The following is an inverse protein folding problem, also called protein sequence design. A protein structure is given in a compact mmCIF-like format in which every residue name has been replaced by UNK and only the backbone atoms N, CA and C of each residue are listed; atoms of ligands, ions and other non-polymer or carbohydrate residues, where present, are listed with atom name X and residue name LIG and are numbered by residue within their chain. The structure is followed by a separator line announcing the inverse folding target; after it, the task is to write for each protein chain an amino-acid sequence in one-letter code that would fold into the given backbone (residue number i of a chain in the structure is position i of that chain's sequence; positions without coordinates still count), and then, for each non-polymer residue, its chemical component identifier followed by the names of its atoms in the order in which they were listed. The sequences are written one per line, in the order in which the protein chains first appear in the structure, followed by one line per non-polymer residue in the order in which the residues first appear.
data_IF_278340701421
#
_entry.id   IF_278340701421
#
_cell.length_a   1.000
_cell.length_b   1.000
_cell.length_c   1.000
_cell.angle_alpha   90.00
_cell.angle_beta   90.00
_cell.angle_gamma   90.00
#
_symmetry.space_group_name_H-M   'P 1'
#
loop_
_entity.id
_entity.type
_entity.pdbx_description
1 polymer ?
#
# COMPACT_ATOMS: atom_id res chain seq x y z
N UNK A 1 15.33 -13.20 -3.96
CA UNK A 1 14.88 -11.77 -3.45
C UNK A 1 13.76 -12.07 -1.80
N UNK A 2 14.30 -11.60 -1.09
CA UNK A 2 13.56 -11.28 0.25
C UNK A 2 12.40 -10.50 -0.18
N UNK A 3 11.11 -10.90 0.79
CA UNK A 3 9.52 -10.13 0.31
C UNK A 3 9.84 -8.51 0.33
N UNK A 4 10.30 -8.32 1.62
CA UNK A 4 11.00 -6.35 1.64
C UNK A 4 11.44 -5.74 0.82
N UNK A 5 12.34 -6.58 0.23
CA UNK A 5 13.14 -6.63 -1.27
C UNK A 5 12.14 -6.22 -2.23
N UNK A 6 11.52 -7.23 -2.72
CA UNK A 6 10.48 -7.07 -3.50
C UNK A 6 9.27 -5.77 -3.45
N UNK A 7 8.46 -5.54 -2.30
CA UNK A 7 7.62 -4.48 -1.78
C UNK A 7 8.90 -3.29 -1.33
N UNK A 8 10.01 -2.89 -1.42
CA UNK A 8 10.53 -2.08 -1.28
C UNK A 8 10.81 -1.24 -2.93
N UNK A 9 10.22 -1.76 -3.53
CA UNK A 9 9.92 -1.01 -4.69
C UNK A 9 8.82 -0.24 -5.39
N UNK A 10 8.27 0.98 -6.23
CA UNK A 10 7.19 1.19 -5.71
C UNK A 10 6.45 0.94 -6.85
N UNK A 11 7.23 0.55 -7.94
CA UNK A 11 6.72 0.14 -9.37
C UNK A 11 6.00 -1.46 -9.02
N UNK A 12 6.41 -2.48 -8.52
CA UNK A 12 6.02 -3.55 -8.01
C UNK A 12 5.26 -3.66 -7.39
N UNK A 13 5.03 -2.81 -6.13
CA UNK A 13 3.67 -2.26 -4.70
C UNK A 13 2.64 -2.26 -5.60
N UNK A 14 2.86 -1.32 -7.01
CA UNK A 14 1.67 -0.84 -8.02
C UNK A 14 1.47 -1.84 -8.53
N UNK A 15 1.85 -2.69 -9.69
CA UNK A 15 2.08 -3.75 -9.76
C UNK A 15 0.80 -4.98 -9.26
N UNK A 16 0.86 -5.02 -8.19
CA UNK A 16 0.30 -5.47 -7.17
C UNK A 16 -0.91 -5.04 -6.69
N UNK A 17 -1.07 -3.93 -6.82
CA UNK A 17 -1.76 -3.26 -6.25
C UNK A 17 -2.99 -2.92 -7.49
N UNK A 18 -2.70 -3.56 -8.97
CA UNK A 18 -3.32 -3.42 -9.80
C UNK A 18 -3.76 -4.79 -10.24
N UNK A 19 -2.96 -5.76 -9.62
CA UNK A 19 -3.47 -7.33 -9.74
C UNK A 19 -4.16 -7.91 -8.90
N UNK A 20 -4.63 -6.98 -7.40
CA UNK A 20 -5.16 -6.91 -6.14
C UNK A 20 -6.99 -7.07 -6.88
N UNK A 21 -7.04 -6.24 -7.64
CA UNK A 21 -8.32 -5.81 -8.32
C UNK A 21 -8.67 -6.66 -9.65
N UNK A 22 -7.99 -7.71 -9.85
CA UNK A 22 -8.40 -8.97 -10.79
C UNK A 22 -7.18 -9.36 -11.66
N UNK A 23 -7.04 -10.55 -12.05
CA UNK A 23 -5.94 -10.87 -13.13
C UNK A 23 -5.81 -9.96 -14.30
N UNK A 24 -4.75 -9.24 -14.82
CA UNK A 24 -4.42 -8.62 -16.10
C UNK A 24 -3.33 -8.95 -16.96
N UNK A 25 -3.44 -9.22 -18.06
CA UNK A 25 -2.14 -9.65 -19.49
C UNK A 25 -1.36 -8.43 -19.10
N UNK A 26 0.29 -9.56 -19.44
CA UNK A 26 1.72 -8.71 -19.45
C UNK A 26 1.36 -7.12 -19.95
N UNK A 27 0.71 -7.05 -21.31
CA UNK A 27 0.49 -5.82 -21.70
C UNK A 27 -0.48 -4.81 -21.51
N UNK A 28 -1.50 -5.26 -20.55
CA UNK A 28 -2.08 -4.28 -19.74
C UNK A 28 -1.56 -3.84 -18.49
N UNK A 29 -0.71 -4.95 -18.02
CA UNK A 29 -0.23 -4.21 -16.68
C UNK A 29 1.63 -3.40 -17.33
N UNK A 30 2.07 -3.72 -18.77
CA UNK A 30 3.05 -2.76 -19.48
C UNK A 30 2.51 -1.61 -19.56
N UNK A 31 1.21 -1.50 -19.77
CA UNK A 31 0.42 0.13 -20.53
C UNK A 31 0.21 0.96 -19.55
N UNK A 32 -0.04 0.50 -18.36
CA UNK A 32 -0.27 0.81 -17.07
C UNK A 32 0.49 1.69 -16.70
N UNK A 33 1.35 1.05 -16.57
CA UNK A 33 3.21 1.29 -15.64
C UNK A 33 4.18 2.11 -16.14
N UNK A 34 3.92 1.84 -17.51
CA UNK A 34 4.83 2.63 -18.50
C UNK A 34 4.03 3.98 -18.49
N UNK A 35 2.80 4.14 -18.55
CA UNK A 35 2.12 5.81 -18.54
C UNK A 35 2.14 5.90 -17.21
N UNK A 36 2.12 5.41 -15.95
CA UNK A 36 2.55 5.95 -14.83
C UNK A 36 3.66 6.90 -13.90
N UNK A 37 4.60 5.69 -14.75
CA UNK A 37 5.98 6.08 -14.52
C UNK A 37 7.31 6.35 -15.00
N UNK A 38 6.56 6.09 -16.18
CA UNK A 38 7.18 6.46 -17.18
C UNK A 38 8.87 5.81 -17.99
N UNK A 39 8.98 4.36 -17.56
CA UNK A 39 9.73 3.52 -17.43
C UNK A 39 9.28 3.11 -18.76
N UNK A 40 10.68 2.35 -19.53
CA UNK A 40 10.93 1.02 -20.15
C UNK A 40 9.66 0.16 -20.45
N UNK A 41 9.47 -0.58 -21.74
CA UNK A 41 8.72 -1.89 -21.31
C UNK A 41 9.62 -3.01 -20.75
N UNK A 42 10.95 -3.25 -21.57
CA UNK A 42 12.04 -3.53 -20.87
C UNK A 42 11.96 -3.87 -19.13
N UNK A 43 11.96 -2.96 -18.40
CA UNK A 43 12.20 -2.41 -17.30
C UNK A 43 10.79 -3.22 -16.65
N UNK A 44 9.37 -3.01 -17.43
CA UNK A 44 8.03 -3.68 -16.50
C UNK A 44 8.35 -4.50 -16.93
N UNK A 45 8.88 -5.18 -17.99
CA UNK A 45 9.32 -6.91 -18.29
C UNK A 45 10.07 -7.25 -16.94
N UNK A 46 11.60 -6.46 -16.57
CA UNK A 46 12.10 -6.95 -15.12
C UNK A 46 11.27 -7.02 -14.27
N UNK A 47 10.44 -5.98 -13.66
CA UNK A 47 9.71 -5.85 -12.81
C UNK A 47 8.64 -7.38 -12.58
N UNK A 48 8.10 -7.50 -13.52
CA UNK A 48 6.95 -8.94 -13.85
C UNK A 48 7.82 -10.01 -13.33
N UNK A 49 8.79 -10.05 -13.91
CA UNK A 49 9.40 -11.10 -13.67
C UNK A 49 10.47 -11.55 -11.97
N UNK A 50 10.56 -10.28 -11.52
CA UNK A 50 10.83 -10.54 -9.94
C UNK A 50 9.55 -10.63 -9.37
N UNK A 51 8.14 -10.16 -9.43
CA UNK A 51 7.48 -11.12 -9.07
C UNK A 51 7.02 -12.06 -8.77
N UNK A 52 7.28 -12.70 -10.10
CA UNK A 52 6.94 -14.28 -10.88
C UNK A 52 8.35 -14.85 -9.86
N UNK A 53 9.49 -14.42 -9.82
CA UNK A 53 10.74 -15.39 -8.93
C UNK A 53 10.52 -15.63 -8.13
N UNK A 54 9.47 -14.38 -6.96
CA UNK A 54 9.85 -14.46 -5.67
C UNK A 54 8.53 -14.88 -5.15
N UNK A 55 7.22 -15.14 -6.36
CA UNK A 55 6.39 -15.61 -5.87
C UNK A 55 5.04 -15.21 -4.83
N UNK A 56 5.33 -13.86 -5.84
CA UNK A 56 4.31 -12.75 -5.69
C UNK A 56 3.13 -12.84 -6.58
N UNK A 57 3.42 -13.12 -7.88
CA UNK A 57 2.56 -13.26 -8.82
C UNK A 57 2.73 -14.50 -9.59
N UNK A 58 1.83 -15.04 -10.24
CA UNK A 58 1.89 -16.22 -11.48
C UNK A 58 1.39 -15.82 -12.56
N UNK A 59 1.35 -16.99 -13.44
CA UNK A 59 1.56 -16.32 -14.90
C UNK A 59 0.84 -17.83 -15.52
N UNK A 60 -0.07 -17.70 -16.28
CA UNK A 60 -0.47 -18.78 -17.11
C UNK A 60 -0.51 -18.02 -18.92
N UNK A 61 -0.40 -18.94 -19.96
CA UNK A 61 -0.44 -18.59 -21.05
C UNK A 61 -2.09 -18.73 -21.41
N UNK A 62 -2.87 -17.72 -22.05
CA UNK A 62 -3.64 -17.46 -22.63
C UNK A 62 -3.93 -17.50 -23.95
N UNK A 63 -3.51 -18.01 -24.78
CA UNK A 63 -3.07 -17.98 -26.34
C UNK A 63 -1.87 -17.29 -26.36
N UNK A 64 -2.09 -16.03 -26.75
CA UNK A 64 -0.82 -15.26 -27.27
C UNK A 64 0.09 -14.68 -25.93
N UNK A 65 -0.83 -14.62 -25.58
CA UNK A 65 -1.07 -13.66 -24.00
C UNK A 65 -0.60 -14.21 -22.50
N UNK A 66 0.16 -13.44 -21.57
CA UNK A 66 0.59 -13.81 -20.59
C UNK A 66 -0.48 -13.21 -19.42
N UNK A 67 -0.73 -14.20 -18.67
CA UNK A 67 -2.19 -13.31 -17.97
C UNK A 67 -1.69 -13.39 -15.77
N UNK A 68 -1.34 -12.62 -15.83
CA UNK A 68 -0.83 -12.34 -14.24
C UNK A 68 -1.55 -12.19 -12.94
N UNK A 69 -1.35 -12.74 -12.06
CA UNK A 69 -2.43 -12.82 -11.11
C UNK A 69 -1.42 -12.90 -9.93
N UNK A 70 -2.18 -12.27 -8.71
CA UNK A 70 -1.37 -11.99 -7.49
C UNK A 70 -1.33 -13.37 -6.54
N UNK A 71 -0.36 -13.86 -5.88
CA UNK A 71 -0.39 -14.53 -4.94
C UNK A 71 -0.59 -14.26 -3.54
N UNK A 72 -1.54 -14.71 -3.03
CA UNK A 72 -1.53 -14.38 -1.68
C UNK A 72 -0.42 -14.25 -0.67
N UNK A 73 0.21 -15.81 -0.71
CA UNK A 73 0.70 -16.61 0.19
C UNK A 73 2.18 -15.38 0.40
N UNK A 74 2.80 -14.59 -0.61
CA UNK A 74 3.82 -14.13 0.41
C UNK A 74 3.34 -13.44 1.16
N UNK A 75 2.34 -12.28 0.46
CA UNK A 75 1.70 -11.10 1.28
C UNK A 75 1.04 -11.15 2.83
N UNK A 76 0.35 -12.81 2.82
CA UNK A 76 0.37 -12.99 4.17
C UNK A 76 1.04 -13.42 4.66
N UNK A 77 2.32 -13.60 4.82
CA UNK A 77 3.81 -13.82 5.48
C UNK A 77 3.85 -12.32 5.97
N UNK A 78 3.64 -11.13 5.19
CA UNK A 78 4.50 -9.72 5.83
C UNK A 78 3.30 -9.29 6.74
N UNK A 79 2.33 -9.42 6.91
CA UNK A 79 1.03 -9.16 7.15
C UNK A 79 1.01 -10.39 8.64
N UNK A 80 1.33 -11.21 8.51
CA UNK A 80 2.04 -11.98 9.52
C UNK A 80 2.75 -11.10 10.89
N UNK A 81 3.91 -10.93 9.85
CA UNK A 81 5.08 -10.30 10.35
C UNK A 81 4.57 -9.04 11.27
N UNK A 82 3.86 -8.11 10.41
CA UNK A 82 3.53 -6.71 10.77
C UNK A 82 2.64 -7.21 11.79
N UNK A 83 2.11 -8.07 12.22
CA UNK A 83 1.00 -8.13 12.90
C UNK A 83 1.47 -8.45 14.65
N UNK A 84 2.95 -8.98 14.75
CA UNK A 84 3.79 -8.64 16.03
C UNK A 84 3.89 -7.16 16.30
N UNK A 85 3.81 -5.97 15.58
CA UNK A 85 4.00 -4.64 16.04
C UNK A 85 2.75 -4.27 16.33
N UNK A 86 1.59 -4.87 16.17
CA UNK A 86 -0.58 -4.00 15.80
C UNK A 86 -0.46 -3.56 17.50
N UNK A 87 -0.13 -4.17 18.27
CA UNK A 87 -0.10 -3.71 19.87
C UNK A 87 0.60 -2.59 20.29
N UNK A 88 1.92 -2.28 19.43
CA UNK A 88 2.93 -1.76 19.77
C UNK A 88 2.05 -0.09 19.21
N UNK A 89 1.74 -0.09 17.73
CA UNK A 89 1.74 1.29 16.73
C UNK A 89 0.14 1.36 17.51
N UNK A 90 -0.78 0.24 17.71
CA UNK A 90 -2.43 0.39 18.06
C UNK A 90 -2.01 1.56 19.36
N UNK A 91 -1.51 1.43 20.26
CA UNK A 91 -1.50 2.12 21.03
C UNK A 91 -0.98 3.04 21.27
N UNK A 92 0.11 3.45 20.46
CA UNK A 92 0.52 4.67 20.15
C UNK A 92 -0.40 6.03 19.58
N UNK A 93 -0.93 5.18 18.91
CA UNK A 93 -1.96 5.81 17.41
C UNK A 93 -3.60 6.47 18.35
N UNK A 94 -3.82 5.75 19.38
CA UNK A 94 -4.50 5.58 20.11
C UNK A 94 -4.34 6.74 21.45
N UNK A 95 -3.33 6.54 21.96
CA UNK A 95 -2.90 8.05 22.75
C UNK A 95 -2.66 8.96 21.83
N UNK A 96 -2.14 9.41 20.89
CA UNK A 96 -2.11 10.46 20.05
C UNK A 96 -3.67 10.70 19.50
N UNK A 97 -4.25 9.97 19.04
CA UNK A 97 -5.71 10.55 19.31
C UNK A 97 -6.53 10.86 20.28
N UNK A 98 -6.29 10.27 21.33
CA UNK A 98 -6.73 11.15 22.78
C UNK A 98 -5.96 12.57 23.20
N UNK A 99 -4.81 12.64 22.91
CA UNK A 99 -4.37 13.91 23.07
C UNK A 99 -4.97 14.81 22.29
N UNK A 100 -5.21 14.77 20.72
CA UNK A 100 -5.68 15.56 19.94
C UNK A 100 -6.91 16.29 20.21
N UNK A 101 -7.86 14.73 20.47
CA UNK A 101 -9.30 15.01 20.96
C UNK A 101 -9.18 15.89 22.70
N UNK A 102 -8.27 15.55 23.60
CA UNK A 102 -8.12 16.74 24.67
C UNK A 102 -7.72 17.75 24.08
N UNK A 103 -6.90 18.06 23.10
CA UNK A 103 -6.30 19.24 22.82
C UNK A 103 -7.87 20.06 22.15
N UNK A 104 -7.95 19.34 21.48
CA UNK A 104 -9.67 20.47 20.61
C UNK A 104 -10.64 20.81 21.57
N UNK A 105 -11.17 19.64 22.90
CA UNK A 105 -11.26 20.22 23.64
C UNK A 105 -11.42 21.61 24.84
N UNK A 106 -10.23 21.73 25.11
CA UNK A 106 -9.12 22.83 25.69
C UNK A 106 -9.41 24.10 25.12
N UNK A 107 -9.03 23.71 23.64
CA UNK A 107 -9.31 25.32 22.79
C UNK A 107 -10.79 25.86 22.70
N UNK A 108 -11.51 24.55 22.54
CA UNK A 108 -13.13 25.08 22.46
C UNK A 108 -13.48 25.43 23.82
N UNK A 109 -13.00 24.94 25.20
CA UNK A 109 -13.16 25.68 26.16
C UNK A 109 -12.97 27.06 25.94
N UNK A 110 -11.36 27.06 25.90
CA UNK A 110 -10.70 28.86 25.96
C UNK A 110 -11.83 29.44 24.94
N UNK A 111 -12.31 29.62 24.18
CA UNK A 111 -12.62 29.94 23.11
C UNK A 111 -14.37 30.16 24.02
N UNK A 112 -14.63 29.37 24.20
CA UNK A 112 -16.20 29.47 24.91
C UNK A 112 -15.80 30.83 26.13
N UNK A 113 -15.17 30.90 27.05
CA UNK A 113 -14.51 31.67 27.80
C UNK A 113 -14.34 33.31 27.29
N UNK A 114 -13.68 33.29 26.43
CA UNK A 114 -13.39 34.35 25.24
C UNK A 114 -14.56 34.98 25.16
N UNK A 115 -15.47 34.16 24.49
CA UNK A 115 -16.83 34.92 23.71
C UNK A 115 -17.69 35.07 25.03
N UNK A 116 -17.59 34.43 26.14
CA UNK A 116 -18.57 34.97 27.16
C UNK A 116 -18.34 36.50 28.00
N UNK A 117 -16.54 37.15 27.65
CA UNK A 117 -16.09 37.78 28.35
C UNK A 117 -16.30 39.07 27.16
N UNK A 118 -16.52 38.67 26.08
CA UNK A 118 -17.10 40.13 25.03
C UNK A 118 -18.55 40.36 25.01
N UNK A 119 -19.09 39.61 25.81
CA UNK A 119 -20.81 40.25 25.97
C UNK A 119 -20.77 40.82 27.42
N UNK A 120 -20.34 41.01 27.92
CA UNK A 120 -20.33 41.89 29.29
C UNK A 120 -19.15 42.95 28.99
#
# INVERSE_FOLDING_TARGET
MHAFDVLGDPVRRRILELLSAGEQSSGELASTIQREFGITQPAVSQHLRVLRESGFASVRAAGTRRIYQVEAAPLRDVDEWLARFRGFWNQRLDALATELARGRREQANQQGQTGREDQT
#
